data_IF_791412486156
#
_entry.id   IF_791412486156
#
_cell.length_a   1.000
_cell.length_b   1.000
_cell.length_c   1.000
_cell.angle_alpha   90.00
_cell.angle_beta   90.00
_cell.angle_gamma   90.00
#
_symmetry.space_group_name_H-M   'P 1'
#
loop_
_entity.id
_entity.type
_entity.pdbx_description
1 polymer ?
#
# COMPACT_ATOMS: atom_id res chain seq x y z
N UNK A 1 -0.83 -13.96 -18.58
CA UNK A 1 -1.35 -14.20 -17.22
C UNK A 1 -1.95 -12.95 -16.70
N UNK A 2 -2.61 -12.83 -15.78
CA UNK A 2 -3.59 -11.71 -15.47
C UNK A 2 -5.06 -11.91 -16.18
N UNK A 3 -5.45 -12.20 -17.33
CA UNK A 3 -6.52 -12.15 -18.09
C UNK A 3 -7.26 -13.49 -17.37
N UNK A 4 -8.25 -12.77 -16.46
CA UNK A 4 -8.92 -13.32 -15.85
C UNK A 4 -9.31 -13.28 -14.36
N UNK A 5 -8.34 -12.40 -13.68
CA UNK A 5 -8.68 -11.96 -11.92
C UNK A 5 -9.98 -11.64 -11.95
N UNK A 6 -10.60 -11.49 -10.99
CA UNK A 6 -12.12 -11.17 -10.22
C UNK A 6 -11.63 -9.31 -10.34
N UNK A 7 -12.55 -9.13 -11.25
CA UNK A 7 -12.74 -7.60 -11.28
C UNK A 7 -13.16 -7.05 -9.79
N UNK A 8 -13.78 -7.55 -9.12
CA UNK A 8 -14.01 -6.67 -7.56
C UNK A 8 -12.54 -6.56 -6.53
N UNK A 9 -12.28 -7.83 -6.89
CA UNK A 9 -10.79 -7.90 -6.56
C UNK A 9 -9.17 -6.62 -7.04
N UNK A 10 -9.66 -6.65 -8.36
CA UNK A 10 -8.77 -5.79 -8.78
C UNK A 10 -8.96 -4.09 -8.67
N UNK A 11 -10.10 -4.06 -8.28
CA UNK A 11 -10.81 -3.03 -8.21
C UNK A 11 -10.59 -2.61 -6.51
N UNK A 12 -10.54 -3.61 -5.43
CA UNK A 12 -9.82 -3.21 -3.78
C UNK A 12 -8.54 -2.86 -4.28
N UNK A 13 -7.41 -3.87 -5.07
CA UNK A 13 -5.92 -3.38 -5.30
C UNK A 13 -5.97 -2.36 -5.89
N UNK A 14 -6.73 -1.57 -6.85
CA UNK A 14 -6.42 -0.10 -7.42
C UNK A 14 -6.65 0.65 -6.47
N UNK A 15 -7.28 0.56 -5.35
CA UNK A 15 -7.51 1.64 -4.27
C UNK A 15 -6.69 2.07 -3.69
N UNK A 16 -5.26 2.37 -4.40
CA UNK A 16 -3.92 2.99 -4.15
C UNK A 16 -4.18 3.75 -1.90
N UNK A 17 -5.09 4.89 -1.97
CA UNK A 17 -5.36 5.40 -1.09
C UNK A 17 -5.93 4.48 0.45
N UNK A 18 -6.84 3.47 0.39
CA UNK A 18 -7.34 2.96 0.90
C UNK A 18 -5.96 1.91 1.11
N UNK A 19 -5.04 1.37 0.38
CA UNK A 19 -3.89 0.69 0.72
C UNK A 19 -2.99 1.31 1.81
N UNK A 20 -2.69 2.34 1.11
CA UNK A 20 -1.61 3.39 2.54
C UNK A 20 -2.23 3.92 3.56
N UNK A 21 -3.72 3.70 3.52
CA UNK A 21 -3.83 4.32 4.80
C UNK A 21 -4.16 3.28 5.64
N UNK A 22 -4.48 1.95 5.10
CA UNK A 22 -4.69 0.58 6.13
C UNK A 22 -4.06 -0.45 5.53
N UNK A 23 -2.53 -0.36 5.65
CA UNK A 23 -1.82 -1.58 4.75
C UNK A 23 -2.27 -2.91 4.66
N UNK A 24 -1.82 -3.15 6.80
CA UNK A 24 -2.37 -4.75 6.34
C UNK A 24 -3.75 -4.97 7.03
N UNK A 25 -5.05 -3.99 7.25
CA UNK A 25 -6.07 -4.63 6.66
C UNK A 25 -6.58 -4.55 5.67
N UNK A 26 -5.94 -3.70 4.55
CA UNK A 26 -6.49 -4.49 3.31
C UNK A 26 -5.89 -5.37 2.49
N UNK A 27 -4.65 -5.70 3.03
CA UNK A 27 -3.86 -6.49 2.49
C UNK A 27 -4.58 -7.89 2.78
N UNK A 28 -5.44 -8.15 4.24
CA UNK A 28 -6.06 -9.19 4.78
C UNK A 28 -7.46 -9.23 4.23
N UNK A 29 -8.07 -8.04 3.38
CA UNK A 29 -9.51 -8.02 2.85
C UNK A 29 -8.84 -8.60 1.74
N UNK A 30 -7.69 -8.39 0.89
CA UNK A 30 -7.51 -8.96 -0.59
C UNK A 30 -7.03 -10.49 -0.24
N UNK A 31 -6.23 -10.58 0.37
CA UNK A 31 -6.07 -12.16 0.58
C UNK A 31 -7.43 -13.25 0.83
N UNK A 32 -8.45 -12.55 1.63
CA UNK A 32 -9.46 -13.30 2.40
C UNK A 32 -10.40 -13.57 0.50
N UNK A 33 -10.61 -12.25 0.20
CA UNK A 33 -11.31 -12.01 -1.18
C UNK A 33 -10.45 -13.64 -2.59
N UNK A 34 -9.38 -13.46 -2.54
CA UNK A 34 -8.85 -14.75 -3.21
C UNK A 34 -9.14 -15.59 -2.88
N UNK A 35 -9.20 -16.25 -1.51
CA UNK A 35 -9.20 -17.70 -0.96
C UNK A 35 -10.72 -17.65 -1.45
N UNK A 36 -11.79 -16.89 -0.87
CA UNK A 36 -13.19 -16.99 -1.44
C UNK A 36 -13.24 -16.98 -2.99
N UNK A 37 -12.48 -16.37 -3.71
CA UNK A 37 -12.88 -16.87 -4.92
C UNK A 37 -11.98 -18.31 -5.41
N UNK A 38 -10.91 -18.72 -5.02
CA UNK A 38 -10.40 -19.74 -5.30
C UNK A 38 -11.93 -20.66 -4.65
N UNK A 39 -12.64 -20.74 -3.35
CA UNK A 39 -12.94 -21.87 -2.78
C UNK A 39 -14.74 -21.60 -3.90
N UNK A 40 -14.99 -20.82 -4.53
CA UNK A 40 -15.95 -20.29 -5.92
C UNK A 40 -15.20 -21.41 -6.67
N UNK A 41 -14.15 -21.63 -6.86
CA UNK A 41 -13.75 -21.64 -8.20
C UNK A 41 -13.58 -21.09 -9.42
N UNK A 42 -13.57 -20.07 -8.99
CA UNK A 42 -14.12 -18.79 -10.06
C UNK A 42 -12.32 -18.35 -10.74
N UNK A 43 -11.29 -18.81 -9.87
CA UNK A 43 -9.95 -19.17 -9.98
C UNK A 43 -9.15 -20.13 -9.77
N UNK A 44 -8.08 -20.86 -10.23
CA UNK A 44 -7.36 -21.92 -10.34
C UNK A 44 -6.25 -21.57 -8.87
N UNK A 45 -5.67 -23.15 -8.58
CA UNK A 45 -4.48 -22.94 -7.97
C UNK A 45 -3.11 -21.80 -8.11
N UNK A 46 -2.87 -21.85 -9.58
CA UNK A 46 -2.16 -21.00 -10.01
C UNK A 46 -2.50 -19.71 -10.16
N UNK A 47 -3.85 -18.98 -10.39
CA UNK A 47 -4.51 -17.53 -9.72
C UNK A 47 -4.40 -17.29 -8.34
N UNK A 48 -4.68 -18.19 -7.83
CA UNK A 48 -4.50 -18.02 -6.36
C UNK A 48 -3.39 -17.78 -5.59
N UNK A 49 -2.71 -18.19 -5.91
CA UNK A 49 -0.69 -17.72 -5.74
C UNK A 49 -0.04 -16.41 -6.34
N UNK A 50 -0.80 -16.39 -7.38
CA UNK A 50 -0.45 -14.91 -8.24
C UNK A 50 -1.28 -13.43 -7.14
N UNK A 51 -2.71 -13.71 -7.22
CA UNK A 51 -3.31 -13.29 -6.07
C UNK A 51 -2.83 -12.95 -4.69
N UNK A 52 -2.69 -13.99 -4.08
CA UNK A 52 -1.78 -13.65 -2.71
C UNK A 52 -0.16 -12.89 -2.82
N UNK A 53 0.14 -13.31 -3.58
CA UNK A 53 1.50 -12.50 -4.06
C UNK A 53 1.66 -11.26 -4.48
N UNK A 54 1.10 -11.08 -4.90
CA UNK A 54 0.22 -9.27 -5.40
C UNK A 54 -0.45 -9.09 -4.30
N UNK A 55 -1.19 -9.32 -3.76
CA UNK A 55 -1.61 -9.13 -2.30
C UNK A 55 -0.58 -8.25 -0.98
N UNK A 56 0.32 -9.59 -1.44
CA UNK A 56 1.71 -9.07 -0.09
C UNK A 56 2.40 -8.00 -0.72
N UNK A 57 2.88 -7.66 -2.30
CA UNK A 57 3.54 -6.65 -2.54
C UNK A 57 3.18 -5.52 -2.57
N UNK A 58 1.56 -5.56 -2.94
CA UNK A 58 0.84 -4.26 -2.22
C UNK A 58 0.99 -4.05 -0.92
N UNK A 59 0.82 -4.92 0.31
CA UNK A 59 1.44 -4.19 1.51
C UNK A 59 2.73 -3.80 1.36
N UNK A 60 3.65 -4.55 1.49
CA UNK A 60 4.74 -4.08 0.90
C UNK A 60 5.16 -2.55 0.35
N UNK A 61 4.60 -2.19 -0.36
CA UNK A 61 4.34 -0.90 -1.15
C UNK A 61 3.75 0.15 -0.37
N UNK A 62 2.33 -0.31 0.13
CA UNK A 62 1.73 0.17 0.92
C UNK A 62 2.33 0.90 2.21
N UNK A 63 3.05 0.04 3.23
CA UNK A 63 3.54 0.41 4.31
C UNK A 63 4.88 1.63 3.97
N UNK A 64 5.43 1.25 3.16
CA UNK A 64 6.67 2.43 2.66
C UNK A 64 6.07 3.58 2.30
N UNK A 65 4.85 3.67 1.58
CA UNK A 65 4.02 5.16 1.49
C UNK A 65 3.32 5.32 2.32
N UNK A 66 2.80 4.53 3.34
CA UNK A 66 2.36 4.89 4.66
C UNK A 66 3.31 5.61 5.45
N UNK A 67 4.74 5.45 5.79
CA UNK A 67 5.58 5.80 6.30
C UNK A 67 5.88 7.09 5.77
N UNK A 68 5.96 7.15 4.31
CA UNK A 68 6.39 8.90 4.01
C UNK A 68 5.11 9.26 3.85
N UNK A 69 4.07 8.93 3.78
CA UNK A 69 2.58 10.27 4.29
C UNK A 69 2.63 10.45 5.64
N UNK A 70 3.06 9.32 6.82
CA UNK A 70 3.30 10.05 7.92
C UNK A 70 4.53 11.26 7.53
N UNK A 71 5.77 10.99 6.85
CA UNK A 71 6.90 11.79 7.36
C UNK A 71 6.74 13.21 6.80
N UNK A 72 6.45 13.97 5.71
CA UNK A 72 5.56 14.56 5.03
C UNK A 72 3.89 15.20 5.83
N UNK A 73 4.02 14.88 7.05
CA UNK A 73 2.51 15.03 8.06
C UNK A 73 1.17 15.30 7.31
N UNK A 74 1.29 14.44 5.90
CA UNK A 74 -0.39 13.76 5.44
C UNK A 74 -1.35 13.56 6.59
N UNK A 75 -0.80 12.54 8.24
CA UNK A 75 -1.99 12.18 8.75
C UNK A 75 -1.91 12.52 9.78
N UNK A 76 -1.04 13.83 9.79
CA UNK A 76 -1.04 15.06 11.11
C UNK A 76 0.33 14.74 11.32
N UNK A 77 0.06 15.45 12.83
CA UNK A 77 1.41 15.64 13.63
C UNK A 77 2.33 14.66 13.64
N UNK A 78 3.69 14.23 12.81
CA UNK A 78 4.63 13.40 12.98
C UNK A 78 5.45 13.79 14.27
N UNK A 79 4.97 12.80 15.21
CA UNK A 79 6.23 13.23 16.67
C UNK A 79 7.36 12.61 16.23
N UNK A 80 8.54 13.94 16.76
CA UNK A 80 9.70 13.99 15.78
C UNK A 80 10.60 12.60 16.39
N UNK A 81 10.18 12.18 17.69
CA UNK A 81 10.88 11.05 18.76
C UNK A 81 10.53 9.50 17.91
N UNK A 82 10.35 9.67 17.11
CA UNK A 82 10.29 8.01 16.72
C UNK A 82 11.51 7.15 16.17
N UNK A 83 11.38 6.48 17.42
CA UNK A 83 13.28 5.72 17.34
C UNK A 83 13.62 5.02 16.13
N UNK A 84 12.58 4.99 15.28
CA UNK A 84 13.48 4.27 13.85
C UNK A 84 14.48 5.02 13.08
N UNK A 85 14.41 6.56 13.07
CA UNK A 85 15.79 7.16 12.65
C UNK A 85 15.33 7.56 11.00
N UNK A 86 14.88 8.51 11.45
CA UNK A 86 14.63 9.36 9.85
C UNK A 86 16.08 10.89 9.92
N UNK A 87 16.49 10.56 8.91
CA UNK A 87 17.55 11.32 8.09
C UNK A 87 17.26 12.66 7.40
N UNK A 88 17.40 13.45 8.57
CA UNK A 88 16.78 15.12 8.39
C UNK A 88 17.98 15.53 7.20
N UNK A 89 17.29 15.83 5.81
CA UNK A 89 18.17 16.81 5.19
C UNK A 89 17.65 18.27 5.23
N UNK A 90 18.53 18.89 5.94
CA UNK A 90 18.42 20.09 6.27
C UNK A 90 19.15 20.85 4.90
N UNK A 91 18.19 21.15 3.85
CA UNK A 91 18.36 22.11 2.88
C UNK A 91 18.80 23.95 3.23
N UNK A 92 19.83 24.39 2.72
CA UNK A 92 20.32 25.26 2.39
C UNK A 92 19.83 26.57 1.40
N UNK A 93 18.46 26.60 1.28
CA UNK A 93 17.80 27.03 -0.03
C UNK A 93 18.15 28.42 0.60
N UNK A 94 18.93 29.53 -0.39
CA UNK A 94 18.52 30.84 -0.09
C UNK A 94 16.82 31.16 -0.21
N UNK A 95 16.09 32.14 0.49
CA UNK A 95 14.68 32.43 -0.16
C UNK A 95 15.01 33.43 -1.46
N UNK A 96 13.61 33.47 -2.07
CA UNK A 96 13.55 33.67 -3.15
C UNK A 96 13.62 34.84 -3.17
N UNK A 97 14.09 36.00 -3.60
CA UNK A 97 14.13 37.57 -3.51
C UNK A 97 13.01 37.75 -4.72
N UNK A 98 12.04 38.03 -4.13
CA UNK A 98 11.08 39.13 -5.31
C UNK A 98 11.92 40.26 -5.60
N UNK A 99 12.97 40.36 -6.59
CA UNK A 99 12.61 41.75 -6.70
C UNK A 99 12.03 42.02 -8.19
#
# INVERSE_FOLDING_TARGET
MMAGLPKGWLVELSDQTALITDPDGRAAVLSEMAYAAHRRRDVDDNDLVDMLELAEAGRMWALMEHEEAWAIGLFGDYEPDHHGGYQVLKGAGKPHSCE
#
